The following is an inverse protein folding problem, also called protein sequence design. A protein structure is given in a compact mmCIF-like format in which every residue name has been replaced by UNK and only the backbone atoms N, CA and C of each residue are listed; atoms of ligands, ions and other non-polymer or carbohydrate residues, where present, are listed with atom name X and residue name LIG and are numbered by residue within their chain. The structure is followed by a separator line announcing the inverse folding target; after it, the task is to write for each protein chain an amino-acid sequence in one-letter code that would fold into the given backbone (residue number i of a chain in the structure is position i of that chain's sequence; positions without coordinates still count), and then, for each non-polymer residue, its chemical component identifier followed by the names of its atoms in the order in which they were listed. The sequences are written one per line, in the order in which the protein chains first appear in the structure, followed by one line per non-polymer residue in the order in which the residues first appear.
data_IF_832782328495
#
_entry.id   IF_832782328495
#
_cell.length_a   1.000
_cell.length_b   1.000
_cell.length_c   1.000
_cell.angle_alpha   90.00
_cell.angle_beta   90.00
_cell.angle_gamma   90.00
#
_symmetry.space_group_name_H-M   'P 1'
#
loop_
_entity.id
_entity.type
_entity.pdbx_description
1 polymer ?
#
# COMPACT_ATOMS: atom_id res chain seq x y z
N UNK A 1 -7.95 30.31 -0.45
CA UNK A 1 -8.26 29.40 -1.08
C UNK A 1 -7.37 28.62 -1.50
N UNK A 2 -6.45 27.69 -0.59
CA UNK A 2 -5.79 26.11 -1.40
C UNK A 2 -5.86 25.29 -0.41
N UNK A 3 -6.82 24.15 -0.42
CA UNK A 3 -7.11 23.43 0.20
C UNK A 3 -5.96 22.45 0.52
N UNK A 4 -5.66 21.91 1.76
CA UNK A 4 -4.29 21.05 1.91
C UNK A 4 -5.04 20.01 1.86
N UNK A 5 -4.68 19.06 0.48
CA UNK A 5 -5.15 17.73 0.63
C UNK A 5 -4.24 16.95 1.17
N UNK A 6 -5.42 16.44 2.28
CA UNK A 6 -5.05 15.39 2.55
C UNK A 6 -3.91 13.91 2.43
N UNK A 7 -2.65 14.36 3.26
CA UNK A 7 -1.58 13.18 2.76
C UNK A 7 -2.10 12.06 2.94
N UNK A 8 -3.20 10.70 2.89
CA UNK A 8 -3.03 9.63 2.52
C UNK A 8 -1.90 9.14 1.91
N UNK A 9 -1.40 8.46 2.31
CA UNK A 9 -0.45 7.14 1.62
C UNK A 9 -0.97 7.04 -0.07
N UNK A 10 -0.69 7.11 -0.87
CA UNK A 10 -0.83 6.65 -2.41
C UNK A 10 0.56 6.10 -2.89
N UNK A 11 0.42 5.38 -3.61
CA UNK A 11 0.93 5.00 -4.47
C UNK A 11 1.15 5.62 -5.51
N UNK A 12 2.13 5.41 -6.52
CA UNK A 12 2.59 6.16 -7.75
C UNK A 12 2.36 5.07 -8.74
N UNK A 13 2.92 3.61 -8.63
CA UNK A 13 3.05 2.82 -9.74
C UNK A 13 1.57 1.55 -9.26
N UNK A 14 0.88 1.57 -10.19
CA UNK A 14 -0.06 0.52 -10.28
C UNK A 14 -0.15 -0.86 -9.57
N UNK A 15 -0.02 -1.24 -8.69
CA UNK A 15 0.37 -2.46 -8.12
C UNK A 15 -1.36 -2.94 -7.75
N UNK A 16 -1.39 -4.12 -7.88
CA UNK A 16 -2.84 -5.14 -7.12
C UNK A 16 -2.74 -5.52 -5.90
N UNK A 17 -3.06 -4.56 -4.90
CA UNK A 17 -2.45 -4.55 -3.39
C UNK A 17 -3.87 -5.18 -2.95
N UNK A 18 -4.08 -6.43 -2.25
CA UNK A 18 -5.26 -6.34 -0.88
C UNK A 18 -5.35 -5.24 -0.10
N UNK A 19 -4.01 -4.10 -0.38
CA UNK A 19 -4.40 -3.11 0.72
C UNK A 19 -4.47 -1.63 -0.33
N UNK A 20 -4.33 -1.65 -1.68
CA UNK A 20 -4.35 -0.86 -2.49
C UNK A 20 -5.03 -0.50 -3.25
N UNK A 21 -5.88 0.80 -3.34
CA UNK A 21 -7.48 0.61 -4.33
C UNK A 21 -6.80 0.50 -5.85
N UNK A 22 -7.27 -0.21 -6.40
CA UNK A 22 -7.33 -0.11 -8.25
C UNK A 22 -6.93 0.71 -8.79
N UNK A 23 -8.03 1.77 -8.25
CA UNK A 23 -8.73 2.48 -9.42
C UNK A 23 -7.39 3.82 -8.72
N UNK A 24 -7.45 4.66 -7.43
CA UNK A 24 -6.78 5.91 -6.96
C UNK A 24 -5.61 5.19 -6.25
N UNK A 25 -4.91 4.11 -6.50
CA UNK A 25 -3.37 3.88 -5.55
C UNK A 25 -3.80 4.33 -4.23
N UNK A 26 -4.67 4.62 -3.10
CA UNK A 26 -4.98 5.22 -2.02
C UNK A 26 -4.57 3.77 -1.47
N UNK A 27 -3.59 3.66 -0.22
CA UNK A 27 -3.89 2.73 0.69
C UNK A 27 -4.78 2.36 2.01
N UNK A 28 -5.17 1.61 1.76
CA UNK A 28 -6.33 1.45 3.14
C UNK A 28 -5.55 1.14 4.30
N UNK A 29 -5.55 1.78 5.06
CA UNK A 29 -4.80 1.38 6.50
C UNK A 29 -5.62 0.46 7.28
N UNK A 30 -6.81 0.25 7.06
CA UNK A 30 -7.63 -1.25 8.19
C UNK A 30 -7.27 -2.40 7.53
N UNK A 31 -6.89 -2.26 6.79
CA UNK A 31 -6.29 -3.39 5.76
C UNK A 31 -4.86 -3.94 6.16
N UNK A 32 -3.77 -3.59 6.49
CA UNK A 32 -3.07 -3.48 7.14
C UNK A 32 -2.71 -3.28 8.77
N UNK A 33 -2.88 -4.40 9.33
CA UNK A 33 -2.90 -5.08 10.37
C UNK A 33 -1.59 -4.07 11.42
N UNK A 34 -0.62 -4.01 10.27
CA UNK A 34 0.74 -3.67 10.98
C UNK A 34 1.16 -2.13 11.46
N UNK A 35 -0.05 -1.09 10.47
CA UNK A 35 -0.41 0.01 10.60
C UNK A 35 -1.09 0.51 11.74
N UNK A 36 -2.08 -0.40 12.13
CA UNK A 36 -3.29 -0.24 12.95
C UNK A 36 -2.30 -0.09 14.53
N UNK A 37 -0.96 -0.86 14.96
CA UNK A 37 -0.12 -0.90 15.96
C UNK A 37 0.91 -0.33 15.57
N UNK A 38 1.06 0.87 14.69
CA UNK A 38 2.11 1.93 14.27
C UNK A 38 1.91 2.83 15.46
N UNK A 39 3.25 2.61 16.52
CA UNK A 39 4.00 3.27 17.48
C UNK A 39 5.06 3.98 16.66
N UNK A 40 5.80 5.52 17.49
CA UNK A 40 6.48 6.37 17.02
C UNK A 40 8.17 5.72 17.19
N UNK A 41 8.22 4.18 17.60
CA UNK A 41 8.94 3.25 17.67
C UNK A 41 9.57 2.16 16.30
N UNK A 42 7.74 2.65 15.81
CA UNK A 42 8.01 1.34 14.06
C UNK A 42 9.11 2.13 13.20
N UNK A 43 9.52 1.63 12.34
CA UNK A 43 10.86 1.85 11.43
C UNK A 43 9.68 2.13 9.99
N UNK A 44 10.12 2.81 9.09
CA UNK A 44 9.83 2.57 7.91
C UNK A 44 10.28 1.38 7.28
N UNK A 45 11.36 0.52 7.84
CA UNK A 45 11.81 -0.31 7.52
C UNK A 45 10.54 -2.01 7.52
N UNK A 46 10.28 -1.85 8.71
CA UNK A 46 9.13 -2.74 9.28
C UNK A 46 8.08 -2.57 8.09
N UNK A 47 7.26 -1.61 8.17
CA UNK A 47 6.10 -1.05 7.03
C UNK A 47 6.72 -1.77 5.57
N UNK A 48 7.68 -1.74 4.99
CA UNK A 48 8.79 -2.83 3.88
C UNK A 48 8.52 -3.65 3.97
N UNK A 49 9.09 -4.45 4.89
CA UNK A 49 9.65 -5.80 5.22
C UNK A 49 8.11 -6.64 4.90
N UNK A 50 6.38 -5.80 6.07
CA UNK A 50 5.27 -6.63 6.18
C UNK A 50 4.73 -6.14 4.95
N UNK A 51 5.14 -4.93 4.11
CA UNK A 51 4.16 -5.20 2.43
C UNK A 51 5.11 -5.94 1.65
N UNK A 52 6.38 -6.59 1.76
CA UNK A 52 6.66 -7.12 1.09
C UNK A 52 6.59 -8.78 1.10
N UNK A 53 6.39 -9.05 2.86
CA UNK A 53 5.60 -10.45 2.89
C UNK A 53 4.40 -11.02 2.34
N UNK A 54 3.58 -9.28 2.58
CA UNK A 54 1.87 -9.77 2.07
C UNK A 54 1.99 -9.62 0.82
N UNK A 55 3.03 -9.40 -0.45
CA UNK A 55 3.28 -9.64 -1.93
C UNK A 55 3.73 -10.74 -1.93
N UNK A 56 4.72 -11.74 -0.92
CA UNK A 56 5.00 -12.95 -1.16
C UNK A 56 3.89 -13.83 -0.60
N UNK A 57 2.81 -13.56 -0.07
CA UNK A 57 1.64 -14.84 0.32
C UNK A 57 1.16 -15.22 -0.70
N UNK A 58 0.41 -16.38 -0.73
CA UNK A 58 -0.32 -17.04 -1.43
C UNK A 58 -1.35 -16.40 -2.19
N UNK A 59 -1.90 -15.78 -1.57
CA UNK A 59 -2.85 -15.10 -2.39
C UNK A 59 -2.74 -13.78 -3.01
N UNK A 60 -1.64 -13.25 -2.90
CA UNK A 60 -1.27 -12.11 -3.67
C UNK A 60 -0.02 -12.45 -4.74
N UNK A 61 0.57 -13.55 -4.03
CA UNK A 61 1.94 -13.84 -5.40
C UNK A 61 1.11 -14.25 -6.64
N UNK A 62 0.03 -15.05 -7.03
CA UNK A 62 -1.07 -15.32 -8.28
C UNK A 62 -1.83 -14.03 -8.62
N UNK A 63 -2.10 -13.32 -7.78
CA UNK A 63 -2.51 -11.42 -8.52
C UNK A 63 -1.82 -11.28 -10.18
N UNK A 64 -3.01 -11.28 -10.80
CA UNK A 64 -2.28 -10.05 -12.29
C UNK A 64 -2.03 -8.72 -11.77
N UNK A 65 -0.40 -8.90 -11.95
CA UNK A 65 -0.46 -7.45 -11.83
C UNK A 65 -0.38 -6.97 -13.23
N UNK A 66 -1.07 -5.80 -12.91
CA UNK A 66 -0.79 -4.69 -14.49
C UNK A 66 0.35 -4.82 -15.01
N UNK A 67 1.04 -3.93 -16.28
CA UNK A 67 2.03 -4.14 -16.80
C UNK A 67 2.73 -2.57 -16.16
N UNK A 68 4.06 -3.48 -15.83
CA UNK A 68 4.86 -2.17 -15.31
C UNK A 68 4.99 -1.26 -15.87
N UNK A 69 5.35 -0.02 -15.20
CA UNK A 69 5.07 1.06 -15.52
C UNK A 69 4.07 1.73 -15.95
N UNK A 70 2.66 0.89 -15.28
CA UNK A 70 1.37 1.49 -15.40
C UNK A 70 1.33 2.61 -14.28
N UNK A 71 0.94 3.51 -14.37
CA UNK A 71 0.76 4.72 -13.23
C UNK A 71 -0.76 4.68 -12.92
N UNK A 72 -0.86 4.92 -11.45
CA UNK A 72 -2.49 5.39 -11.17
C UNK A 72 -3.18 7.17 -12.15
#
# INVERSE_FOLDING_TARGET
MQTVLDTRPQSLSRVKLPFVSATTGTVDPARLPFLASWTRASSLEHVLVEIRKEMASPANRKLPQPPEGSMF
#
